data_IF_413548985784
#
_entry.id   IF_413548985784
#
_cell.length_a   1.000
_cell.length_b   1.000
_cell.length_c   1.000
_cell.angle_alpha   90.00
_cell.angle_beta   90.00
_cell.angle_gamma   90.00
#
_symmetry.space_group_name_H-M   'P 1'
#
loop_
_entity.id
_entity.type
_entity.pdbx_description
1 polymer ?
#
# COMPACT_ATOMS: atom_id res chain seq x y z
N UNK A 1 -8.24 31.14 59.08
CA UNK A 1 -8.14 30.20 57.73
C UNK A 1 -7.23 30.15 56.81
N UNK A 2 -6.44 28.88 57.45
CA UNK A 2 -5.02 28.96 56.28
C UNK A 2 -5.58 28.63 54.84
N UNK A 3 -5.32 28.76 54.09
CA UNK A 3 -5.43 28.29 52.60
C UNK A 3 -4.58 27.81 52.17
N UNK A 4 -4.82 26.23 51.67
CA UNK A 4 -3.86 25.52 51.11
C UNK A 4 -3.03 25.48 49.99
N UNK A 5 -1.86 25.45 49.69
CA UNK A 5 -1.03 25.58 48.32
C UNK A 5 -1.65 25.02 47.42
N UNK A 6 -1.56 25.87 46.07
CA UNK A 6 -2.28 25.27 44.96
C UNK A 6 -0.94 23.96 44.32
N UNK A 7 -1.47 22.80 44.34
CA UNK A 7 -0.98 21.76 44.13
C UNK A 7 -0.81 22.06 42.66
N UNK A 8 0.98 21.62 42.27
CA UNK A 8 1.89 21.57 40.94
C UNK A 8 0.99 21.07 40.03
N UNK A 9 0.94 21.55 38.55
CA UNK A 9 0.42 20.79 37.41
C UNK A 9 1.38 19.25 37.64
N UNK A 10 0.87 18.22 37.69
CA UNK A 10 1.24 16.85 37.04
C UNK A 10 1.75 17.08 35.57
N UNK A 11 3.17 17.20 35.58
CA UNK A 11 3.31 17.12 33.52
C UNK A 11 3.12 15.34 33.44
N UNK A 12 2.60 14.99 32.78
CA UNK A 12 2.40 13.57 32.45
C UNK A 12 4.24 12.81 31.83
N UNK A 13 4.39 12.42 32.53
CA UNK A 13 5.99 11.85 31.88
C UNK A 13 5.49 11.13 30.79
N UNK A 14 6.08 11.46 29.31
CA UNK A 14 5.86 10.29 28.39
C UNK A 14 6.21 9.17 28.31
N UNK A 15 5.44 8.08 28.10
CA UNK A 15 5.54 7.12 27.93
C UNK A 15 5.89 6.57 26.51
N UNK A 16 7.79 6.12 26.59
CA UNK A 16 8.46 4.98 25.90
C UNK A 16 7.92 4.05 25.31
N UNK A 17 7.67 4.41 23.64
CA UNK A 17 6.79 3.22 23.22
C UNK A 17 7.23 1.79 23.43
N UNK A 18 6.99 0.51 23.61
CA UNK A 18 7.46 -0.44 23.68
C UNK A 18 8.65 -0.53 22.01
N UNK A 19 9.68 -1.63 21.45
CA UNK A 19 10.12 -1.31 20.88
C UNK A 19 9.55 -1.85 19.47
N UNK A 20 9.57 -1.43 18.43
CA UNK A 20 8.54 -1.46 17.13
C UNK A 20 7.29 -0.49 17.13
N UNK A 21 7.18 -0.20 18.21
CA UNK A 21 6.08 0.87 17.82
C UNK A 21 6.29 2.32 17.73
N UNK A 22 6.07 2.93 16.78
CA UNK A 22 6.08 4.60 16.67
C UNK A 22 5.77 5.20 17.55
N UNK A 23 6.43 6.39 17.95
CA UNK A 23 6.08 7.14 19.18
C UNK A 23 4.41 7.86 18.36
N UNK A 24 3.54 8.04 19.61
CA UNK A 24 2.46 9.05 19.32
C UNK A 24 2.69 10.16 18.60
N UNK A 25 3.73 11.21 17.93
CA UNK A 25 4.33 11.92 17.64
C UNK A 25 3.84 11.83 15.75
N UNK A 26 5.32 10.41 16.17
CA UNK A 26 4.79 10.23 14.77
C UNK A 26 3.92 9.32 14.12
N UNK A 27 3.35 8.79 14.76
CA UNK A 27 1.87 8.03 14.46
C UNK A 27 0.91 9.72 13.76
N UNK A 28 0.62 10.57 14.74
CA UNK A 28 -0.13 11.64 14.21
C UNK A 28 0.73 12.65 12.69
N UNK A 29 2.05 12.83 12.78
CA UNK A 29 2.60 13.28 11.53
C UNK A 29 1.91 12.37 10.25
N UNK A 30 2.23 10.87 10.65
CA UNK A 30 1.96 10.09 9.29
C UNK A 30 0.43 9.92 9.12
N UNK A 31 -0.66 10.29 10.06
CA UNK A 31 -1.88 9.96 9.78
C UNK A 31 -2.44 11.51 9.03
N UNK A 32 -1.46 12.91 9.32
CA UNK A 32 -2.04 13.86 8.68
C UNK A 32 -0.54 14.10 7.45
N UNK A 33 -0.01 13.26 7.26
CA UNK A 33 0.58 13.08 5.36
C UNK A 33 -0.12 12.19 4.86
N UNK A 34 -0.69 11.53 5.10
CA UNK A 34 -1.91 10.41 4.74
C UNK A 34 -2.91 11.06 4.42
N UNK A 35 -3.93 12.07 5.10
CA UNK A 35 -4.74 12.76 4.96
C UNK A 35 -4.49 13.95 3.31
N UNK A 36 -3.43 14.42 3.66
CA UNK A 36 -2.98 15.79 2.74
C UNK A 36 -2.30 15.00 1.58
N UNK A 37 -2.04 13.52 1.44
CA UNK A 37 -1.36 12.71 0.05
C UNK A 37 -2.76 12.64 -0.32
N UNK A 38 -4.08 12.17 0.83
CA UNK A 38 -4.84 11.61 -0.26
C UNK A 38 -5.82 12.83 -0.81
N UNK A 39 -6.12 14.12 -0.38
CA UNK A 39 -6.73 15.71 -0.93
C UNK A 39 -5.74 15.72 -2.24
N UNK A 40 -4.56 15.76 -1.80
CA UNK A 40 -3.66 16.37 -3.15
C UNK A 40 -3.26 15.49 -4.40
N UNK A 41 -4.12 13.83 -4.15
CA UNK A 41 -4.61 13.13 -5.05
C UNK A 41 -5.95 13.60 -5.43
N UNK A 42 -7.04 14.01 -4.63
CA UNK A 42 -8.16 14.11 -5.40
C UNK A 42 -7.74 15.41 -6.05
N UNK A 43 -7.10 16.64 -5.72
CA UNK A 43 -7.08 17.43 -6.30
C UNK A 43 -6.27 17.44 -7.72
N UNK A 44 -4.94 17.05 -7.66
CA UNK A 44 -4.78 16.46 -9.10
C UNK A 44 -5.62 15.72 -10.07
N UNK A 45 -6.47 14.72 -9.58
CA UNK A 45 -7.39 14.11 -10.38
C UNK A 45 -8.31 15.15 -10.89
N UNK A 46 -8.93 16.24 -10.20
CA UNK A 46 -9.80 16.79 -10.88
C UNK A 46 -9.38 17.69 -11.78
N UNK A 47 -8.01 18.35 -11.67
CA UNK A 47 -7.49 18.87 -12.70
C UNK A 47 -6.98 18.34 -13.89
N UNK A 48 -6.66 17.30 -13.67
CA UNK A 48 -5.71 16.14 -15.22
C UNK A 48 -7.15 15.92 -16.20
N UNK A 49 -6.55 16.92 -17.39
CA UNK A 49 -6.90 16.52 -18.50
C UNK A 49 -7.55 15.25 -19.57
N UNK A 50 -8.56 15.14 -19.19
CA UNK A 50 -9.13 14.13 -20.18
C UNK A 50 -8.63 13.62 -21.52
N UNK A 51 -8.06 13.10 -20.95
CA UNK A 51 -7.30 12.23 -22.51
C UNK A 51 -5.86 11.33 -22.89
N UNK A 52 -5.01 11.90 -21.32
CA UNK A 52 -4.11 11.21 -21.44
C UNK A 52 -3.50 9.74 -20.46
N UNK A 53 -4.63 8.60 -20.98
CA UNK A 53 -3.93 7.49 -20.48
C UNK A 53 -2.76 7.15 -19.45
N UNK A 54 -1.24 7.48 -20.27
CA UNK A 54 -0.04 7.62 -19.72
C UNK A 54 -0.13 8.83 -18.38
N UNK A 55 -0.62 9.78 -18.84
CA UNK A 55 -0.50 10.38 -17.46
C UNK A 55 -1.39 9.69 -16.64
N UNK A 56 -2.31 10.05 -15.87
CA UNK A 56 -3.32 8.68 -15.28
C UNK A 56 -3.18 8.18 -14.67
N UNK A 57 -2.01 6.74 -15.40
CA UNK A 57 -1.36 5.81 -14.86
C UNK A 57 -0.02 6.25 -14.20
N UNK A 58 0.65 7.16 -14.75
CA UNK A 58 1.78 8.01 -13.73
C UNK A 58 1.40 8.60 -12.71
N UNK A 59 -0.12 8.97 -12.60
CA UNK A 59 -0.30 9.76 -11.49
C UNK A 59 -1.19 8.35 -10.36
N UNK A 60 -1.11 7.77 -10.96
CA UNK A 60 -1.78 6.70 -10.42
C UNK A 60 -0.84 5.96 -9.17
N UNK A 61 0.43 5.66 -10.15
CA UNK A 61 1.67 5.13 -9.42
C UNK A 61 2.22 6.04 -8.58
N UNK A 62 2.55 7.63 -8.66
CA UNK A 62 3.04 7.97 -7.73
C UNK A 62 2.23 8.48 -6.84
N UNK A 63 0.98 8.28 -6.84
CA UNK A 63 0.09 8.63 -5.42
C UNK A 63 0.23 7.31 -4.85
N UNK A 64 0.10 6.31 -5.28
CA UNK A 64 0.35 5.34 -4.16
C UNK A 64 1.54 4.96 -3.91
N UNK A 65 2.77 5.33 -4.45
CA UNK A 65 3.70 5.54 -3.94
C UNK A 65 3.93 6.41 -2.66
N UNK A 66 3.18 7.43 -2.79
CA UNK A 66 3.13 8.84 -1.93
C UNK A 66 2.16 8.30 -0.58
N UNK A 67 1.13 7.73 -1.00
CA UNK A 67 0.52 7.05 0.16
C UNK A 67 0.72 6.20 0.88
N UNK A 68 1.78 5.03 0.69
CA UNK A 68 2.49 3.95 1.41
C UNK A 68 3.64 4.95 2.05
N UNK A 69 4.10 5.69 1.28
CA UNK A 69 5.35 6.76 1.81
C UNK A 69 5.18 7.51 3.35
N UNK A 70 3.59 7.91 2.85
CA UNK A 70 2.85 8.88 3.96
C UNK A 70 2.69 8.40 5.71
N UNK A 71 2.28 7.33 5.60
CA UNK A 71 2.48 6.69 6.52
C UNK A 71 3.51 5.53 6.63
N UNK A 72 4.49 5.85 6.26
CA UNK A 72 6.35 5.04 6.86
C UNK A 72 6.18 3.71 6.12
N UNK A 73 5.46 3.36 4.53
CA UNK A 73 5.44 2.38 4.36
C UNK A 73 6.98 1.76 3.48
N UNK A 74 7.56 0.83 3.53
CA UNK A 74 8.96 0.62 2.29
C UNK A 74 8.21 -0.70 1.59
N UNK A 75 7.96 -0.69 -0.28
CA UNK A 75 7.82 -1.19 -0.77
C UNK A 75 9.14 -1.96 -0.83
N UNK A 76 9.32 -3.37 -0.69
CA UNK A 76 10.14 -4.42 -1.08
C UNK A 76 9.70 -5.42 -2.25
N UNK A 77 10.28 -5.20 -3.58
CA UNK A 77 9.54 -6.36 -5.05
C UNK A 77 10.73 -7.61 -5.26
N UNK A 78 10.15 -8.31 -4.96
CA UNK A 78 11.08 -9.60 -4.91
C UNK A 78 10.46 -10.47 -6.49
N UNK A 79 11.48 -9.91 -7.19
CA UNK A 79 11.60 -10.45 -8.46
C UNK A 79 11.71 -12.27 -8.66
N UNK A 80 11.17 -13.02 -9.70
CA UNK A 80 11.18 -14.46 -9.66
C UNK A 80 12.60 -14.89 -10.49
N UNK A 81 12.94 -15.84 -10.37
CA UNK A 81 14.02 -16.07 -11.18
C UNK A 81 14.25 -16.15 -12.75
N UNK A 82 12.35 -16.70 -13.36
CA UNK A 82 12.83 -16.60 -14.84
C UNK A 82 11.60 -15.17 -15.13
N UNK A 83 12.15 -14.54 -15.80
CA UNK A 83 11.50 -12.99 -16.67
C UNK A 83 9.73 -13.33 -16.49
N UNK A 84 9.80 -12.21 -15.92
CA UNK A 84 8.14 -12.10 -15.52
C UNK A 84 7.36 -11.79 -17.05
N UNK A 85 6.40 -11.98 -17.46
CA UNK A 85 6.01 -11.83 -18.92
C UNK A 85 5.56 -10.57 -18.51
N UNK A 86 6.02 -9.98 -19.99
CA UNK A 86 5.89 -8.50 -20.21
C UNK A 86 4.88 -8.21 -21.60
N UNK A 87 4.71 -9.50 -22.19
CA UNK A 87 4.44 -10.09 -23.98
C UNK A 87 3.20 -10.24 -23.76
N UNK A 88 1.84 -10.49 -24.40
CA UNK A 88 0.91 -11.15 -24.89
C UNK A 88 -0.18 -11.27 -24.11
N UNK A 89 -1.18 -11.99 -23.73
CA UNK A 89 -1.97 -12.41 -23.35
C UNK A 89 -1.67 -13.15 -22.01
N UNK A 90 -2.19 -12.03 -21.00
CA UNK A 90 -1.35 -12.47 -19.49
C UNK A 90 -2.89 -11.63 -18.50
N UNK A 91 -2.75 -12.30 -17.11
CA UNK A 91 -3.87 -11.81 -16.54
C UNK A 91 -3.24 -11.74 -15.02
N UNK A 92 -3.34 -10.73 -13.74
CA UNK A 92 -2.66 -10.58 -12.77
C UNK A 92 -3.67 -11.25 -11.55
N UNK A 93 -2.85 -12.20 -10.89
CA UNK A 93 -3.37 -13.04 -9.81
C UNK A 93 -3.18 -12.71 -9.01
N UNK A 94 -3.45 -11.75 -7.99
CA UNK A 94 -3.49 -11.40 -6.55
C UNK A 94 -3.56 -12.19 -5.61
N UNK A 95 -2.57 -12.69 -4.73
CA UNK A 95 -3.08 -13.39 -3.25
C UNK A 95 -2.72 -12.19 -2.22
N UNK A 96 -3.60 -10.93 -1.94
CA UNK A 96 -3.56 -9.81 -1.48
C UNK A 96 -3.97 -10.07 0.10
N UNK A 97 -3.23 -10.25 1.17
CA UNK A 97 -2.97 -10.45 2.37
C UNK A 97 -2.72 -9.15 3.16
N UNK A 98 -2.47 -7.82 2.52
CA UNK A 98 -1.83 -6.69 2.74
C UNK A 98 -3.17 -5.41 2.48
N UNK A 99 -4.41 -5.83 2.14
CA UNK A 99 -5.74 -5.30 1.64
C UNK A 99 -5.32 -4.55 1.22
N UNK A 100 -5.95 -2.92 1.15
CA UNK A 100 -5.97 -1.74 0.28
C UNK A 100 -4.14 -1.70 0.46
N UNK A 101 -3.41 -1.70 1.19
CA UNK A 101 -2.41 -1.39 0.70
C UNK A 101 -1.62 -2.14 0.32
N UNK A 102 -1.57 -3.24 0.29
CA UNK A 102 -1.42 -4.56 -0.75
C UNK A 102 -1.26 -3.91 -1.74
N UNK A 103 -2.58 -3.65 -2.25
CA UNK A 103 -3.02 -3.02 -3.63
C UNK A 103 -2.07 -1.67 -4.00
N UNK A 104 -2.22 -0.38 -3.10
CA UNK A 104 -1.32 0.09 -3.52
C UNK A 104 -0.05 -0.35 -3.42
N UNK A 105 0.38 -1.20 -3.25
CA UNK A 105 2.48 -1.46 -3.28
C UNK A 105 2.37 -2.56 -4.55
N UNK A 106 1.26 -3.24 -5.03
CA UNK A 106 1.22 -3.76 -6.48
C UNK A 106 1.08 -2.62 -7.56
N UNK A 107 0.46 -1.16 -6.60
CA UNK A 107 0.26 -0.69 -8.55
C UNK A 107 1.57 -0.01 -8.56
N UNK A 108 2.64 0.35 -7.16
CA UNK A 108 3.95 0.67 -7.63
C UNK A 108 5.20 -0.62 -8.09
N UNK A 109 4.81 -2.05 -7.95
CA UNK A 109 5.74 -2.97 -8.07
C UNK A 109 5.41 -3.70 -9.82
N UNK A 110 4.39 -3.47 -10.19
CA UNK A 110 3.83 -4.08 -11.16
C UNK A 110 3.55 -3.64 -12.34
N UNK A 111 4.15 -3.69 -13.35
CA UNK A 111 4.41 -3.22 -14.83
C UNK A 111 2.48 -2.63 -14.90
N UNK A 112 2.91 -1.43 -15.67
CA UNK A 112 1.19 -0.39 -15.81
C UNK A 112 0.46 -1.62 -17.13
N UNK A 113 1.38 -2.38 -18.02
CA UNK A 113 0.85 -2.74 -18.98
C UNK A 113 0.25 -4.35 -18.58
N UNK A 114 0.64 -4.75 -17.28
CA UNK A 114 -0.17 -5.93 -17.13
C UNK A 114 -1.91 -5.30 -17.02
N UNK A 115 -2.55 -6.50 -17.83
CA UNK A 115 -3.65 -6.92 -17.85
C UNK A 115 -4.17 -6.83 -16.42
N UNK A 116 -5.45 -6.28 -15.92
CA UNK A 116 -5.95 -6.24 -14.17
C UNK A 116 -5.42 -5.10 -13.61
N UNK A 117 -4.09 -4.53 -14.34
CA UNK A 117 -3.42 -3.43 -13.43
C UNK A 117 -4.05 -1.67 -13.15
N UNK A 118 -5.00 -1.75 -14.11
CA UNK A 118 -5.53 -0.11 -14.10
C UNK A 118 -7.26 -0.41 -13.35
N UNK A 119 -7.63 -1.77 -13.42
CA UNK A 119 -8.75 -2.70 -12.45
C UNK A 119 -8.41 -2.40 -10.94
N UNK A 120 -7.19 -2.84 -10.55
CA UNK A 120 -6.60 -2.37 -9.30
C UNK A 120 -6.49 -0.95 -9.20
N UNK A 121 -6.26 -0.35 -10.00
CA UNK A 121 -5.69 1.06 -9.91
C UNK A 121 -7.02 1.99 -9.69
N UNK A 122 -7.90 1.88 -10.40
CA UNK A 122 -9.24 2.29 -10.58
C UNK A 122 -10.36 1.72 -9.59
N UNK A 123 -9.71 0.86 -8.43
CA UNK A 123 -10.31 0.19 -6.80
C UNK A 123 -9.88 1.15 -5.97
N UNK A 124 -8.53 1.16 -6.02
CA UNK A 124 -7.93 2.19 -4.81
C UNK A 124 -7.72 3.38 -4.77
N UNK A 125 -7.75 3.69 -6.23
CA UNK A 125 -7.19 5.35 -6.09
C UNK A 125 -8.55 6.04 -6.87
N UNK A 126 -9.39 7.30 -6.06
CA UNK A 126 -10.00 8.10 -6.65
C UNK A 126 -10.00 9.16 -7.72
N UNK A 127 -9.56 8.42 -8.84
CA UNK A 127 -8.97 9.39 -10.02
C UNK A 127 -10.18 9.60 -10.83
N UNK A 128 -11.00 9.15 -10.69
CA UNK A 128 -12.17 9.48 -11.55
C UNK A 128 -13.31 8.21 -11.94
N UNK A 129 -14.02 8.45 -13.04
CA UNK A 129 -15.13 7.24 -13.09
C UNK A 129 -14.01 5.95 -13.78
N UNK A 130 -14.13 5.03 -12.99
CA UNK A 130 -13.61 3.56 -13.97
C UNK A 130 -13.91 3.25 -15.29
N UNK A 131 -12.77 2.69 -15.66
CA UNK A 131 -13.11 2.36 -16.98
C UNK A 131 -12.97 1.05 -16.97
N UNK A 132 -13.93 -0.15 -17.11
CA UNK A 132 -14.57 -1.16 -17.33
C UNK A 132 -13.99 -2.12 -18.48
N UNK A 133 -12.12 -2.20 -18.40
CA UNK A 133 -11.15 -3.04 -19.13
C UNK A 133 -12.16 -4.14 -19.20
N UNK A 134 -12.61 -5.22 -20.05
CA UNK A 134 -13.19 -6.48 -20.03
C UNK A 134 -11.71 -7.34 -19.65
N UNK A 135 -11.33 -8.06 -18.66
CA UNK A 135 -10.29 -8.64 -18.30
C UNK A 135 -10.35 -10.10 -19.27
N UNK A 136 -9.17 -9.91 -19.71
CA UNK A 136 -8.75 -11.01 -20.98
C UNK A 136 -8.74 -12.67 -19.94
N UNK A 137 -9.97 -13.43 -20.28
CA UNK A 137 -10.06 -14.56 -19.49
C UNK A 137 -8.93 -15.52 -19.80
N UNK A 138 -8.34 -15.77 -20.71
CA UNK A 138 -7.77 -17.05 -21.50
C UNK A 138 -6.37 -16.35 -21.60
N UNK A 139 -5.78 -15.45 -20.80
CA UNK A 139 -4.31 -14.98 -20.28
C UNK A 139 -3.32 -15.96 -19.14
N UNK A 140 -2.05 -16.19 -19.60
CA UNK A 140 -1.35 -16.89 -18.71
C UNK A 140 -1.29 -15.98 -17.08
N UNK A 141 -1.58 -16.64 -15.95
CA UNK A 141 -1.73 -16.41 -14.81
C UNK A 141 -0.20 -15.55 -14.57
N UNK A 142 0.08 -15.02 -13.78
CA UNK A 142 0.88 -13.92 -13.18
C UNK A 142 1.01 -13.72 -11.56
N UNK A 143 0.88 -14.67 -11.20
CA UNK A 143 0.65 -14.94 -9.74
C UNK A 143 1.52 -14.45 -8.78
N UNK A 144 0.63 -12.82 -8.14
CA UNK A 144 1.70 -11.98 -7.00
C UNK A 144 0.97 -12.47 -5.54
N UNK A 145 1.99 -12.15 -4.74
CA UNK A 145 1.56 -12.17 -3.12
C UNK A 145 1.97 -10.97 -2.96
N UNK A 146 1.52 -10.59 -1.82
CA UNK A 146 1.49 -9.35 -1.34
C UNK A 146 1.29 -9.35 0.23
N UNK A 147 2.37 -9.40 1.04
CA UNK A 147 2.36 -9.67 2.03
C UNK A 147 3.01 -8.48 3.06
N UNK A 148 2.76 -7.98 4.89
CA UNK A 148 3.42 -7.45 5.83
C UNK A 148 4.78 -8.15 6.31
N UNK A 149 5.71 -7.51 6.55
CA UNK A 149 7.01 -7.71 7.17
C UNK A 149 7.28 -6.31 8.01
N UNK A 150 8.07 -6.66 9.12
CA UNK A 150 9.03 -5.37 9.21
C UNK A 150 10.48 -5.13 9.02
N UNK A 151 10.97 -4.62 8.89
CA UNK A 151 12.86 -4.79 8.75
C UNK A 151 13.41 -6.06 9.78
N UNK A 152 12.89 -5.73 11.07
CA UNK A 152 13.57 -7.05 11.95
C UNK A 152 13.08 -8.14 11.99
N UNK A 153 11.97 -8.30 10.87
CA UNK A 153 11.62 -9.97 10.69
C UNK A 153 10.06 -10.16 10.54
N UNK A 154 9.04 -10.87 10.36
CA UNK A 154 7.95 -11.31 9.98
C UNK A 154 7.10 -10.80 10.66
N UNK A 155 5.87 -10.01 10.65
CA UNK A 155 4.44 -9.98 11.46
C UNK A 155 4.35 -11.16 12.01
N UNK A 156 3.41 -11.01 13.08
CA UNK A 156 2.91 -12.29 13.70
C UNK A 156 1.38 -11.93 13.41
N UNK A 157 0.98 -11.39 12.90
CA UNK A 157 -0.41 -11.16 12.81
C UNK A 157 -0.22 -9.37 11.72
N UNK A 158 -1.21 -9.52 10.52
CA UNK A 158 -1.13 -8.25 9.67
C UNK A 158 -1.84 -6.97 10.32
N UNK A 159 -1.73 -6.17 10.17
CA UNK A 159 -2.10 -4.67 10.34
C UNK A 159 -3.87 -4.59 9.40
N UNK A 160 -5.09 -4.44 10.48
CA UNK A 160 -6.05 -4.61 9.68
C UNK A 160 -6.43 -2.70 9.68
N UNK A 161 -6.15 -2.08 10.24
CA UNK A 161 -6.23 -0.67 10.39
C UNK A 161 -5.23 0.11 10.00
N UNK A 162 -5.77 1.02 9.63
CA UNK A 162 -4.75 2.55 9.72
C UNK A 162 -3.97 2.50 10.68
N UNK A 163 -4.64 2.59 12.01
CA UNK A 163 -4.03 3.22 13.11
C UNK A 163 -3.10 2.24 13.83
N UNK A 164 -3.11 0.48 13.19
CA UNK A 164 -2.22 -0.44 13.30
C UNK A 164 -1.16 0.06 12.62
N UNK A 165 -0.92 0.37 11.42
CA UNK A 165 -0.09 0.92 10.45
C UNK A 165 0.62 1.44 10.63
N UNK A 166 0.16 2.75 11.20
CA UNK A 166 0.92 4.16 12.12
C UNK A 166 1.69 3.96 13.02
N UNK A 167 1.34 3.01 13.97
CA UNK A 167 1.95 2.88 14.64
C UNK A 167 3.04 1.47 14.15
N UNK A 168 3.10 1.02 13.75
CA UNK A 168 4.59 -0.25 13.47
C UNK A 168 4.94 0.41 13.21
N UNK A 169 6.90 0.29 13.35
CA UNK A 169 7.60 1.08 13.41
C UNK A 169 8.40 0.31 11.84
N UNK A 170 8.91 0.79 10.94
CA UNK A 170 9.82 -0.21 9.80
C UNK A 170 8.89 -0.99 9.01
N UNK A 171 7.54 -0.79 8.72
CA UNK A 171 6.92 -2.00 8.27
C UNK A 171 7.01 -1.81 6.28
N UNK A 172 7.14 -2.81 6.12
CA UNK A 172 7.47 -3.54 5.04
C UNK A 172 6.30 -4.37 3.84
N UNK A 173 5.88 -3.78 3.07
CA UNK A 173 5.13 -4.35 2.23
C UNK A 173 6.12 -5.18 1.66
N UNK A 174 6.27 -6.56 1.67
CA UNK A 174 6.64 -7.62 0.53
C UNK A 174 6.00 -7.77 -0.92
N UNK A 175 6.18 -7.56 -1.86
CA UNK A 175 5.45 -7.74 -2.57
C UNK A 175 6.23 -9.11 -3.89
N UNK A 176 5.95 -10.11 -3.80
CA UNK A 176 6.58 -11.02 -4.53
C UNK A 176 6.14 -11.57 -5.95
N UNK A 177 6.63 -11.69 -7.10
CA UNK A 177 6.22 -12.20 -8.43
C UNK A 177 6.80 -13.13 -8.18
N UNK A 178 5.64 -14.00 -8.53
CA UNK A 178 6.20 -15.57 -8.68
C UNK A 178 6.17 -16.19 -10.08
N UNK A 179 7.08 -17.05 -10.54
CA UNK A 179 6.95 -17.64 -11.59
C UNK A 179 6.21 -17.71 -12.48
N UNK A 180 5.80 -17.98 -13.66
CA UNK A 180 4.71 -18.19 -14.34
C UNK A 180 4.88 -19.71 -14.91
N UNK A 181 4.12 -20.40 -14.44
CA UNK A 181 4.30 -21.90 -14.25
C UNK A 181 3.02 -22.57 -13.46
N UNK A 182 2.03 -22.93 -14.13
CA UNK A 182 1.34 -24.25 -13.51
C UNK A 182 0.24 -24.19 -12.69
N UNK A 183 -0.88 -23.56 -12.35
CA UNK A 183 -2.19 -24.23 -11.43
C UNK A 183 -1.24 -25.05 -10.45
N UNK A 184 -0.91 -24.35 -9.01
CA UNK A 184 -0.70 -25.02 -7.62
C UNK A 184 -2.03 -25.91 -7.13
N UNK A 185 -1.89 -27.10 -7.66
CA UNK A 185 -3.10 -27.82 -7.08
C UNK A 185 -2.80 -27.98 -5.89
N UNK A 186 -3.64 -27.16 -4.99
CA UNK A 186 -3.52 -27.23 -3.29
C UNK A 186 -3.78 -28.69 -3.41
N UNK A 187 -2.89 -29.89 -2.77
CA UNK A 187 -3.07 -30.85 -2.02
C UNK A 187 -3.71 -30.59 -0.95
N UNK A 188 -4.77 -31.15 -0.95
CA UNK A 188 -5.74 -31.28 0.55
C UNK A 188 -5.24 -32.93 1.39
#
# INVERSE_FOLDING_TARGET
>A
MTAAPPRAPVIPVPRRPPPGEADPATQQRRRLRWSAAMAGLKARASLSAVGSVRRRQSLQVCSAARLLTAVGIRVVVVQPSTPWPRTGAHRLGIRNEAGLLGDLALLTAVPRTTPGWAAVADRVLPVGPAVRCAEPHDGVLCPVTVTFRTEDGPLPEPPRTLNEVVAIRGLVLEVRLLAVGREVSRAA
#
